data_IF_032940987068
#
_entry.id   IF_032940987068
#
_cell.length_a   1.000
_cell.length_b   1.000
_cell.length_c   1.000
_cell.angle_alpha   90.00
_cell.angle_beta   90.00
_cell.angle_gamma   90.00
#
_symmetry.space_group_name_H-M   'P 1'
#
loop_
_entity.id
_entity.type
_entity.pdbx_description
1 polymer ?
#
# COMPACT_ATOMS: atom_id res chain seq x y z
N UNK A 1 37.95 -41.13 -38.49
CA UNK A 1 38.21 -40.51 -37.74
C UNK A 1 37.99 -39.20 -39.08
N UNK A 2 38.31 -37.63 -39.25
CA UNK A 2 37.56 -36.87 -38.01
C UNK A 2 36.03 -36.73 -38.62
N UNK A 3 35.67 -35.47 -37.88
CA UNK A 3 35.09 -34.39 -36.78
C UNK A 3 34.01 -34.24 -36.50
N UNK A 4 33.08 -33.95 -35.30
CA UNK A 4 32.08 -33.56 -35.67
C UNK A 4 32.76 -32.00 -34.02
N UNK A 5 31.59 -31.34 -33.73
CA UNK A 5 31.37 -30.21 -32.87
C UNK A 5 31.71 -28.64 -33.46
N UNK A 6 31.42 -27.78 -33.27
CA UNK A 6 31.77 -26.07 -33.68
C UNK A 6 30.17 -25.15 -33.57
N UNK A 7 29.26 -25.74 -33.60
CA UNK A 7 28.12 -24.69 -34.45
C UNK A 7 27.14 -24.41 -33.60
N UNK A 8 27.02 -24.86 -32.42
CA UNK A 8 26.08 -24.67 -31.08
C UNK A 8 26.61 -23.88 -30.00
N UNK A 9 28.07 -23.22 -30.10
CA UNK A 9 28.65 -22.42 -29.00
C UNK A 9 28.64 -20.99 -28.95
N UNK A 10 28.28 -20.51 -29.96
CA UNK A 10 28.26 -19.21 -30.35
C UNK A 10 26.87 -18.31 -29.66
N UNK A 11 25.78 -19.21 -30.39
CA UNK A 11 24.54 -18.60 -30.16
C UNK A 11 24.06 -18.99 -28.44
N UNK A 12 24.56 -20.01 -28.00
CA UNK A 12 24.30 -20.02 -26.48
C UNK A 12 25.46 -19.02 -25.79
N UNK A 13 26.64 -18.31 -26.12
CA UNK A 13 27.31 -18.04 -25.48
C UNK A 13 26.75 -16.33 -25.55
N UNK A 14 25.91 -15.80 -26.99
CA UNK A 14 25.57 -14.86 -27.01
C UNK A 14 24.10 -14.77 -26.24
N UNK A 15 23.48 -15.62 -26.25
CA UNK A 15 22.23 -15.75 -25.85
C UNK A 15 22.25 -15.40 -23.79
N UNK A 16 24.01 -15.87 -23.55
CA UNK A 16 24.03 -15.57 -22.28
C UNK A 16 24.17 -14.71 -22.01
N UNK A 17 24.94 -14.00 -22.55
CA UNK A 17 26.02 -12.74 -22.55
C UNK A 17 24.35 -11.67 -22.49
N UNK A 18 23.35 -11.21 -23.45
CA UNK A 18 22.36 -10.64 -23.38
C UNK A 18 20.93 -10.89 -22.40
N UNK A 19 21.69 -12.43 -22.01
CA UNK A 19 20.46 -12.22 -20.94
C UNK A 19 21.64 -11.99 -19.25
N UNK A 20 22.90 -11.90 -19.36
CA UNK A 20 23.71 -11.25 -18.20
C UNK A 20 23.68 -10.12 -18.33
N UNK A 21 23.46 -9.26 -19.54
CA UNK A 21 23.17 -7.99 -19.68
C UNK A 21 22.05 -6.85 -19.85
N UNK A 22 21.06 -8.03 -19.53
CA UNK A 22 19.80 -7.76 -19.09
C UNK A 22 20.00 -7.78 -17.28
N UNK A 23 20.50 -8.66 -16.75
CA UNK A 23 20.35 -8.86 -15.60
C UNK A 23 21.20 -7.61 -15.09
N UNK A 24 22.61 -7.15 -15.32
CA UNK A 24 23.17 -5.84 -14.82
C UNK A 24 22.68 -4.68 -15.14
N UNK A 25 22.13 -4.35 -16.42
CA UNK A 25 21.08 -3.31 -16.27
C UNK A 25 19.99 -3.15 -15.06
N UNK A 26 19.17 -4.35 -15.14
CA UNK A 26 18.28 -4.31 -13.99
C UNK A 26 18.86 -4.15 -12.63
N UNK A 27 19.99 -5.27 -12.14
CA UNK A 27 20.91 -4.86 -10.73
C UNK A 27 21.60 -3.34 -10.64
N UNK A 28 21.50 -2.51 -11.33
CA UNK A 28 21.99 -1.19 -11.75
C UNK A 28 20.86 -0.23 -11.23
N UNK A 29 19.70 -0.85 -12.52
CA UNK A 29 18.61 -0.08 -12.07
C UNK A 29 18.11 0.27 -10.72
N UNK A 30 18.11 -0.91 -10.25
CA UNK A 30 17.47 -1.11 -9.12
C UNK A 30 18.22 -0.87 -7.52
N UNK A 31 19.44 -0.11 -8.06
CA UNK A 31 20.73 -0.72 -7.03
C UNK A 31 20.74 -1.66 -5.92
N UNK A 32 21.15 -3.04 -7.08
CA UNK A 32 21.43 -4.45 -6.57
C UNK A 32 19.86 -5.02 -6.63
N UNK A 33 19.87 -6.21 -5.74
CA UNK A 33 19.15 -7.21 -6.39
C UNK A 33 17.08 -6.59 -6.30
N UNK A 34 16.68 -6.86 -7.15
CA UNK A 34 15.16 -6.51 -7.65
C UNK A 34 14.30 -7.20 -6.85
N UNK A 35 14.44 -8.03 -6.77
CA UNK A 35 13.77 -9.92 -6.15
C UNK A 35 13.72 -10.17 -4.82
N UNK A 36 15.16 -9.53 -4.51
CA UNK A 36 15.34 -9.65 -2.63
C UNK A 36 14.14 -9.05 -1.69
N UNK A 37 13.38 -10.28 -1.25
CA UNK A 37 12.77 -9.97 0.02
C UNK A 37 12.98 -9.12 1.00
N UNK A 38 12.66 -7.89 1.59
CA UNK A 38 13.27 -7.37 2.49
C UNK A 38 12.65 -8.27 4.02
N UNK A 39 13.82 -8.31 4.91
CA UNK A 39 13.09 -9.00 6.22
C UNK A 39 12.29 -8.55 7.14
N UNK A 40 11.94 -7.22 6.98
CA UNK A 40 11.17 -5.99 7.91
C UNK A 40 9.65 -6.33 7.19
N UNK A 41 9.69 -6.23 6.21
CA UNK A 41 8.57 -5.78 5.40
C UNK A 41 7.85 -6.79 4.64
N UNK A 42 8.79 -8.25 4.09
CA UNK A 42 8.34 -9.01 2.99
C UNK A 42 8.21 -8.55 1.86
N UNK A 43 8.10 -7.23 1.47
CA UNK A 43 7.88 -6.71 0.32
C UNK A 43 10.13 -6.88 -0.89
N UNK A 44 9.70 -7.03 -2.23
CA UNK A 44 10.53 -6.28 -3.00
C UNK A 44 10.68 -5.29 -3.85
N UNK A 45 11.36 -4.87 -4.26
CA UNK A 45 12.17 -3.78 -5.04
C UNK A 45 10.82 -3.23 -6.23
N UNK A 46 10.89 -4.52 -6.84
CA UNK A 46 9.68 -4.69 -8.08
C UNK A 46 8.27 -4.24 -6.99
N UNK A 47 7.84 -4.67 -6.08
CA UNK A 47 6.50 -4.50 -5.20
C UNK A 47 6.33 -3.50 -4.87
N UNK A 48 7.57 -2.98 -3.95
CA UNK A 48 7.62 -1.29 -3.87
C UNK A 48 7.01 -0.09 -5.02
N UNK A 49 7.64 -0.63 -5.96
CA UNK A 49 7.81 0.78 -7.44
C UNK A 49 6.16 -0.21 -7.75
N UNK A 50 5.87 -1.08 -7.86
CA UNK A 50 4.00 -1.09 -8.34
C UNK A 50 3.52 -0.55 -7.68
N UNK A 51 3.21 -0.70 -5.95
CA UNK A 51 2.80 -0.24 -5.10
C UNK A 51 2.48 1.55 -5.58
N UNK A 52 3.79 2.28 -5.71
CA UNK A 52 3.64 3.39 -5.84
C UNK A 52 3.57 3.99 -6.75
N UNK A 53 3.55 3.16 -7.83
CA UNK A 53 2.98 3.47 -9.24
C UNK A 53 1.83 3.64 -9.93
N UNK A 54 1.44 2.59 -9.14
CA UNK A 54 0.01 2.27 -8.59
C UNK A 54 -0.95 3.51 -8.10
N UNK A 55 -0.41 3.83 -6.99
CA UNK A 55 -0.67 4.68 -6.37
C UNK A 55 -1.07 6.25 -6.42
N UNK A 56 0.21 6.41 -7.61
CA UNK A 56 0.67 7.72 -7.73
C UNK A 56 -0.75 8.51 -8.35
N UNK A 57 -1.77 8.02 -9.33
CA UNK A 57 -3.02 8.80 -10.13
C UNK A 57 -4.15 8.57 -8.92
N UNK A 58 -4.37 7.32 -7.85
CA UNK A 58 -5.25 7.78 -6.53
C UNK A 58 -4.18 9.27 -6.06
N UNK A 59 -3.74 9.69 -5.59
CA UNK A 59 -2.67 10.84 -4.98
C UNK A 59 -3.46 11.85 -5.77
N UNK A 60 -3.51 12.03 -6.87
CA UNK A 60 -3.16 12.77 -7.88
C UNK A 60 -4.25 13.32 -7.76
N UNK A 61 -5.66 12.42 -7.39
CA UNK A 61 -6.94 13.49 -7.11
C UNK A 61 -7.20 12.70 -5.04
N UNK A 62 -6.67 13.16 -4.34
CA UNK A 62 -6.71 12.54 -3.25
C UNK A 62 -8.01 13.38 -2.40
N UNK A 63 -8.24 14.46 -2.84
CA UNK A 63 -9.70 14.62 -2.13
C UNK A 63 -10.66 14.16 -2.30
N UNK A 64 -11.01 14.01 -3.54
CA UNK A 64 -12.03 12.68 -4.36
C UNK A 64 -12.04 11.80 -3.99
N UNK A 65 -10.91 11.14 -4.19
CA UNK A 65 -10.82 9.72 -4.14
C UNK A 65 -11.06 9.38 -2.49
N UNK A 66 -10.43 10.63 -1.57
CA UNK A 66 -10.20 9.85 0.21
C UNK A 66 -12.12 10.55 0.35
N UNK A 67 -12.67 11.09 -0.50
CA UNK A 67 -13.69 11.25 -0.04
C UNK A 67 -14.86 9.93 -0.32
N UNK A 68 -14.58 9.69 -1.52
CA UNK A 68 -15.25 8.01 -2.10
C UNK A 68 -14.76 6.87 -1.05
N UNK A 69 -13.46 6.92 -0.76
CA UNK A 69 -13.02 5.88 -0.02
C UNK A 69 -14.14 5.82 1.29
N UNK A 70 -13.89 6.68 1.86
CA UNK A 70 -14.89 7.48 3.37
C UNK A 70 -16.65 7.03 2.98
N UNK A 71 -16.87 7.55 1.71
CA UNK A 71 -18.33 7.13 1.67
C UNK A 71 -18.69 5.49 1.35
N UNK A 72 -17.69 5.35 1.08
CA UNK A 72 -18.09 3.47 0.73
C UNK A 72 -17.93 3.11 1.84
N UNK A 73 -16.88 3.59 2.78
CA UNK A 73 -16.74 2.71 4.27
C UNK A 73 -17.60 3.48 5.11
N UNK A 74 -18.42 4.60 4.84
CA UNK A 74 -19.86 4.63 5.74
C UNK A 74 -20.91 3.93 5.13
N UNK A 75 -21.19 3.74 3.97
CA UNK A 75 -22.24 2.73 3.11
C UNK A 75 -21.83 1.22 3.54
N UNK A 76 -21.06 0.55 4.03
CA UNK A 76 -20.51 -0.85 3.70
C UNK A 76 -20.72 -0.92 5.08
N UNK A 77 -19.97 -0.20 6.16
CA UNK A 77 -19.82 -0.40 7.46
C UNK A 77 -20.29 1.14 8.61
N UNK A 78 -21.73 1.35 8.15
CA UNK A 78 -21.93 1.99 8.80
C UNK A 78 -21.74 2.43 10.58
N UNK A 79 -21.34 1.90 11.56
CA UNK A 79 -20.98 2.07 12.76
C UNK A 79 -19.69 2.52 12.45
N UNK A 80 -18.81 2.62 11.33
CA UNK A 80 -17.30 3.21 11.15
C UNK A 80 -17.77 5.14 11.45
N UNK A 81 -18.99 5.04 11.06
CA UNK A 81 -19.34 6.90 10.86
C UNK A 81 -19.78 7.46 12.35
N UNK A 82 -19.18 6.64 13.43
CA UNK A 82 -20.03 7.38 14.78
C UNK A 82 -18.83 7.82 15.31
N UNK A 83 -17.62 7.19 15.02
CA UNK A 83 -16.21 7.78 15.32
C UNK A 83 -15.78 9.05 14.57
N UNK A 84 -16.75 9.60 13.48
CA UNK A 84 -16.86 10.60 12.79
C UNK A 84 -17.46 12.03 13.19
N UNK A 85 -17.50 12.22 14.85
CA UNK A 85 -18.37 13.40 15.99
C UNK A 85 -18.40 14.43 14.56
N UNK A 86 -17.92 14.73 13.95
CA UNK A 86 -18.32 15.65 13.15
C UNK A 86 -19.19 15.93 12.06
N UNK A 87 -19.44 14.61 11.54
CA UNK A 87 -20.48 14.24 10.60
C UNK A 87 -21.57 13.24 10.68
N UNK A 88 -20.92 12.91 12.09
CA UNK A 88 -22.32 11.26 11.91
C UNK A 88 -23.72 11.52 11.97
N UNK A 89 -24.29 12.71 12.31
CA UNK A 89 -25.81 13.09 12.28
C UNK A 89 -26.29 13.68 10.78
N UNK A 90 -24.59 13.79 10.14
CA UNK A 90 -25.04 14.62 8.50
C UNK A 90 -25.64 13.34 7.27
N UNK A 91 -26.37 13.56 6.25
CA UNK A 91 -26.20 12.71 5.28
C UNK A 91 -24.70 13.20 4.71
N UNK A 92 -24.88 12.48 3.45
CA UNK A 92 -23.58 12.24 2.50
C UNK A 92 -23.42 13.77 2.28
N UNK A 93 -24.47 14.17 0.90
CA UNK A 93 -24.22 15.90 0.91
C UNK A 93 -23.40 17.00 1.50
N UNK A 94 -24.25 16.53 3.03
CA UNK A 94 -24.10 17.39 4.14
C UNK A 94 -22.52 17.37 4.45
N UNK A 95 -21.56 15.79 5.11
CA UNK A 95 -21.15 15.87 5.27
C UNK A 95 -19.90 16.12 4.55
N UNK A 96 -20.00 15.67 2.68
CA UNK A 96 -19.09 16.25 1.90
C UNK A 96 -18.50 17.82 1.04
N UNK A 97 -19.38 18.52 2.20
CA UNK A 97 -18.69 19.63 2.54
C UNK A 97 -18.91 20.56 3.49
N UNK A 98 -18.67 19.65 4.66
CA UNK A 98 -17.56 20.15 6.40
C UNK A 98 -16.38 20.29 5.91
N UNK A 99 -15.87 21.38 5.79
CA UNK A 99 -14.52 21.29 6.05
C UNK A 99 -14.03 20.92 7.38
N UNK A 100 -14.05 20.45 8.19
CA UNK A 100 -13.39 19.54 9.13
C UNK A 100 -13.11 17.57 8.38
N UNK A 101 -14.38 17.55 8.03
CA UNK A 101 -14.27 16.61 7.24
C UNK A 101 -13.49 16.12 5.46
N UNK A 102 -13.48 17.60 4.74
CA UNK A 102 -12.47 17.68 4.22
C UNK A 102 -10.99 17.72 4.48
N UNK A 103 -10.54 18.58 5.79
CA UNK A 103 -9.36 18.31 6.18
C UNK A 103 -8.72 16.65 6.60
N UNK A 104 -10.01 15.98 7.37
CA UNK A 104 -9.79 14.62 7.31
C UNK A 104 -9.86 13.85 6.23
N UNK A 105 -10.08 14.14 5.21
CA UNK A 105 -9.91 13.60 3.76
C UNK A 105 -8.02 13.18 3.78
N UNK A 106 -7.86 15.01 3.79
CA UNK A 106 -6.18 15.07 3.10
C UNK A 106 -5.54 15.10 4.10
N UNK A 107 -5.90 14.61 5.45
CA UNK A 107 -4.49 13.70 6.40
C UNK A 107 -4.79 12.53 6.16
N UNK A 108 -5.88 12.06 5.90
CA UNK A 108 -6.09 9.98 5.97
C UNK A 108 -5.24 9.71 4.96
N UNK A 109 -5.23 10.74 3.41
CA UNK A 109 -4.72 10.54 2.32
C UNK A 109 -3.28 10.80 2.07
N UNK A 110 -3.06 11.58 2.39
CA UNK A 110 -1.31 11.59 3.00
C UNK A 110 -0.89 11.58 3.65
N UNK A 111 -1.61 10.56 4.98
CA UNK A 111 -0.72 9.81 5.94
C UNK A 111 -0.67 8.69 4.91
N UNK A 112 -1.09 7.71 3.78
CA UNK A 112 -1.22 6.40 3.05
C UNK A 112 -0.25 7.28 1.65
N UNK A 113 0.33 8.63 1.56
CA UNK A 113 1.05 8.20 0.61
C UNK A 113 2.50 8.75 1.25
N UNK A 114 2.71 9.30 2.41
CA UNK A 114 3.67 8.79 3.08
C UNK A 114 4.26 7.95 3.40
N UNK A 115 3.40 6.90 3.86
CA UNK A 115 3.70 5.42 4.16
C UNK A 115 4.41 4.77 2.74
N UNK A 116 3.19 4.94 1.74
CA UNK A 116 3.71 4.05 0.45
C UNK A 116 5.08 4.44 -0.35
N UNK A 117 5.50 6.09 -0.13
CA UNK A 117 6.13 6.68 -0.83
C UNK A 117 7.55 6.41 0.36
N UNK A 118 7.40 5.83 1.33
CA UNK A 118 9.20 5.27 2.59
C UNK A 118 8.79 4.09 2.55
N UNK A 119 8.12 3.49 2.01
CA UNK A 119 7.84 1.26 1.93
C UNK A 119 9.07 0.84 1.74
N UNK A 120 10.39 2.00 0.95
CA UNK A 120 11.82 1.57 0.80
C UNK A 120 12.86 1.80 2.64
N UNK A 121 12.13 2.01 2.96
CA UNK A 121 12.41 2.40 4.56
C UNK A 121 11.47 1.50 5.64
N UNK A 122 11.53 0.12 5.41
CA UNK A 122 10.70 -0.39 6.25
C UNK A 122 10.48 -0.14 7.80
N UNK A 123 11.49 0.35 8.72
CA UNK A 123 11.49 0.63 10.09
C UNK A 123 10.43 1.98 10.10
N UNK A 124 11.19 2.73 9.42
CA UNK A 124 10.75 4.13 8.83
C UNK A 124 9.25 4.03 8.99
N UNK A 125 8.41 3.18 8.37
CA UNK A 125 7.05 3.29 8.17
C UNK A 125 6.53 1.93 9.35
N UNK A 126 7.61 1.76 9.60
CA UNK A 126 6.53 0.29 10.71
C UNK A 126 6.45 1.61 12.05
N UNK A 127 7.03 2.67 12.16
CA UNK A 127 7.19 3.52 13.43
C UNK A 127 5.98 4.40 13.26
N UNK A 128 5.79 4.57 11.60
CA UNK A 128 4.38 5.64 11.66
C UNK A 128 3.26 4.96 11.68
N UNK A 129 3.63 3.39 11.39
CA UNK A 129 2.26 2.66 11.32
C UNK A 129 1.48 2.42 13.28
N UNK A 130 2.50 2.08 13.84
CA UNK A 130 2.47 1.87 15.36
C UNK A 130 2.40 3.13 15.60
N UNK A 131 2.57 4.79 15.53
CA UNK A 131 1.93 6.03 15.75
C UNK A 131 0.50 5.89 15.82
N UNK A 132 0.44 5.04 14.37
CA UNK A 132 -1.05 5.40 13.77
C UNK A 132 -2.46 4.37 14.61
N UNK A 133 -1.39 3.62 15.27
CA UNK A 133 -2.12 2.30 15.48
C UNK A 133 -2.77 2.74 17.24
N UNK A 134 -1.26 3.64 18.29
CA UNK A 134 -1.98 4.20 19.00
C UNK A 134 -2.88 5.06 19.41
N UNK A 135 -3.14 6.05 18.00
CA UNK A 135 -3.75 7.40 17.53
C UNK A 135 -4.92 6.61 17.60
N UNK A 136 -5.52 5.60 17.11
CA UNK A 136 -6.52 4.87 17.04
C UNK A 136 -7.06 4.39 17.41
N UNK A 137 -5.96 3.46 18.74
CA UNK A 137 -6.55 3.20 20.06
C UNK A 137 -7.23 4.12 21.17
N UNK A 138 -6.52 4.86 20.90
CA UNK A 138 -7.32 6.20 21.89
C UNK A 138 -8.45 7.31 21.37
N UNK A 139 -9.50 6.61 19.90
CA UNK A 139 -10.40 6.73 20.13
C UNK A 139 -11.54 5.58 20.06
N UNK A 140 -10.99 4.16 20.54
CA UNK A 140 -11.18 2.85 20.80
C UNK A 140 -12.06 2.38 19.82
N UNK A 141 -11.15 2.26 18.73
CA UNK A 141 -11.57 1.63 16.77
C UNK A 141 -10.42 0.41 17.12
N UNK A 142 -11.15 -0.46 16.92
CA UNK A 142 -10.78 -1.98 17.35
C UNK A 142 -10.11 -2.35 15.91
N UNK A 143 -10.07 -3.58 15.93
CA UNK A 143 -9.35 -4.26 14.46
C UNK A 143 -10.31 -4.85 12.91
N UNK A 144 -11.38 -4.94 13.72
CA UNK A 144 -12.88 -5.00 13.04
C UNK A 144 -13.23 -3.84 12.07
N UNK A 145 -12.84 -2.46 12.62
CA UNK A 145 -12.90 -1.42 11.66
C UNK A 145 -11.92 -0.98 10.82
N UNK A 146 -10.57 -1.58 10.87
CA UNK A 146 -9.78 -1.68 9.84
C UNK A 146 -9.66 -2.66 8.94
N UNK A 147 -10.38 -3.96 9.27
CA UNK A 147 -10.84 -5.06 8.21
C UNK A 147 -11.65 -4.60 7.29
N UNK A 148 -12.57 -3.69 7.79
CA UNK A 148 -13.63 -3.38 7.14
C UNK A 148 -13.30 -2.17 6.26
N UNK A 149 -12.51 -1.76 6.77
CA UNK A 149 -11.50 -0.53 5.12
C UNK A 149 -10.67 -1.46 4.41
N UNK A 150 -9.92 -2.41 4.73
CA UNK A 150 -9.00 -3.16 4.18
C UNK A 150 -9.74 -3.79 3.13
N UNK A 151 -11.40 -4.07 3.20
CA UNK A 151 -12.26 -4.82 2.21
C UNK A 151 -12.69 -3.19 1.14
N UNK A 152 -13.06 -2.49 1.43
CA UNK A 152 -13.25 -1.33 0.76
C UNK A 152 -12.18 -1.01 -0.38
N UNK A 153 -10.93 -0.63 0.43
CA UNK A 153 -9.52 -0.32 -0.27
C UNK A 153 -9.40 -1.04 -1.32
N UNK A 154 -9.59 -2.63 -0.85
CA UNK A 154 -9.14 -3.94 -1.95
C UNK A 154 -10.49 -3.81 -3.02
N UNK A 155 -11.46 -3.37 -3.18
CA UNK A 155 -12.74 -3.58 -3.54
C UNK A 155 -12.45 -2.18 -4.65
N UNK A 156 -12.05 -0.79 -3.95
CA UNK A 156 -11.60 0.30 -5.38
C UNK A 156 -10.47 0.02 -5.28
N UNK A 157 -9.45 -0.45 -5.23
CA UNK A 157 -8.38 -0.72 -6.17
C UNK A 157 -8.69 -1.62 -6.76
N UNK A 158 -9.59 -2.80 -7.28
CA UNK A 158 -9.71 -3.52 -8.24
C UNK A 158 -10.88 -2.72 -9.38
N UNK A 159 -12.18 -2.08 -8.42
CA UNK A 159 -12.68 -1.10 -9.38
C UNK A 159 -12.29 0.03 -10.15
N UNK A 160 -11.36 0.86 -9.45
CA UNK A 160 -10.84 2.09 -10.00
C UNK A 160 -9.39 2.38 -10.79
N UNK A 161 -8.73 0.98 -9.89
CA UNK A 161 -7.63 1.28 -10.87
C UNK A 161 -7.40 0.22 -11.82
N UNK A 162 -7.82 -1.19 -11.45
CA UNK A 162 -8.10 -2.32 -12.20
C UNK A 162 -6.55 -2.90 -12.52
N UNK A 163 -6.26 -3.01 -11.11
CA UNK A 163 -4.67 -3.23 -10.96
C UNK A 163 -4.67 -5.06 -11.26
N UNK A 164 -3.71 -5.51 -11.76
CA UNK A 164 -3.51 -6.84 -12.03
C UNK A 164 -3.18 -7.73 -11.23
N UNK A 165 -3.36 -8.85 -11.05
CA UNK A 165 -2.46 -9.92 -9.81
C UNK A 165 -1.52 -9.38 -8.83
N UNK A 166 -0.35 -8.89 -10.04
CA UNK A 166 0.83 -8.84 -9.09
C UNK A 166 0.49 -8.05 -8.40
N UNK A 167 0.10 -6.88 -8.94
CA UNK A 167 0.26 -5.19 -7.94
C UNK A 167 -0.91 -5.30 -7.13
N UNK A 168 -1.75 -6.60 -7.21
CA UNK A 168 -2.46 -6.76 -5.83
C UNK A 168 -2.38 -7.71 -5.03
N UNK A 169 -1.08 -8.36 -5.29
CA UNK A 169 -0.57 -9.04 -4.28
C UNK A 169 0.46 -7.96 -3.62
N UNK A 170 1.08 -7.51 -4.05
CA UNK A 170 2.13 -6.46 -3.56
C UNK A 170 1.37 -5.71 -2.70
N UNK A 171 0.28 -4.82 -2.88
CA UNK A 171 -0.70 -4.32 -2.20
C UNK A 171 -1.11 -5.41 -0.65
N UNK A 172 -1.24 -6.52 -1.04
CA UNK A 172 -1.86 -7.72 -0.16
C UNK A 172 -0.51 -7.23 1.06
N UNK A 173 0.26 -7.34 0.48
CA UNK A 173 1.76 -7.54 1.42
C UNK A 173 2.31 -5.80 2.50
N UNK A 174 1.46 -5.23 1.47
CA UNK A 174 1.55 -3.56 1.83
C UNK A 174 0.85 -3.57 3.41
N UNK A 175 -0.33 -4.32 2.96
CA UNK A 175 -1.57 -3.68 3.90
C UNK A 175 -1.43 -4.76 4.84
N UNK A 176 -0.96 -5.86 4.91
CA UNK A 176 -0.99 -6.89 5.84
C UNK A 176 0.56 -6.21 6.64
N UNK A 177 1.56 -5.67 6.21
CA UNK A 177 2.88 -4.99 6.82
C UNK A 177 2.51 -4.10 7.83
N UNK A 178 1.80 -2.82 7.41
CA UNK A 178 0.74 -2.01 7.68
C UNK A 178 0.05 -2.25 8.99
N UNK A 179 -1.07 -3.16 8.69
CA UNK A 179 -1.85 -3.82 9.96
C UNK A 179 -1.20 -4.53 10.78
N UNK A 180 0.04 -5.18 10.56
CA UNK A 180 1.10 -5.63 11.85
C UNK A 180 1.27 -4.93 13.07
N UNK A 181 1.70 -3.79 12.14
CA UNK A 181 2.46 -2.79 13.52
C UNK A 181 1.46 -1.41 13.75
N UNK A 182 0.15 -1.28 13.04
CA UNK A 182 -0.89 -0.69 13.66
C UNK A 182 -1.39 -1.54 14.76
N UNK A 183 -1.90 -3.20 14.83
CA UNK A 183 -2.08 -3.77 15.45
C UNK A 183 -1.24 -4.17 16.68
N UNK A 184 0.14 -3.85 16.94
CA UNK A 184 0.89 -4.16 17.64
C UNK A 184 1.38 -2.99 19.06
N UNK A 185 0.49 -1.93 18.31
CA UNK A 185 -0.10 -0.44 19.28
C UNK A 185 -1.75 -0.32 19.35
N UNK A 186 -2.26 -0.99 18.86
CA UNK A 186 -3.90 -0.45 18.91
C UNK A 186 -4.84 -0.69 20.00
N UNK A 187 -3.98 -1.59 20.79
CA UNK A 187 -4.55 -2.43 22.03
C UNK A 187 -3.72 -1.86 23.31
N UNK A 188 -2.65 -1.51 23.26
CA UNK A 188 -2.07 -0.76 24.15
C UNK A 188 -2.50 0.62 24.83
N UNK A 189 -3.33 0.87 24.06
CA UNK A 189 -4.38 2.44 25.07
C UNK A 189 -5.37 2.39 25.57
N UNK A 190 -5.98 0.69 25.55
CA UNK A 190 -6.84 0.65 26.78
C UNK A 190 -6.05 -0.05 28.39
N UNK A 191 -4.60 0.08 28.18
CA UNK A 191 -4.33 -0.15 29.70
C UNK A 191 -3.33 0.82 30.02
N UNK A 192 -3.64 2.11 29.86
CA UNK A 192 -2.92 3.59 30.40
C UNK A 192 -4.17 4.71 30.90
#
# INVERSE_FOLDING_TARGET
MPRHCGLRSATLNESYEKVAMGSWLSYLWWGGDPDAVNPTSGLTKREIYAVQQSWAPVYANSIANGTELLRRLFQTYPETKEFFKMIRKSSEDEYSQNPQFKAHVINLMSSIDLAVNHLHQPDVVAAMMNKLGESHGRRKIQREHFYGLKDVIVKMFIEVLKLDGTTLAAWGKTVDFWYKHIFETLSLSDAR
#
